data_IF_301414893114
#
_entry.id   IF_301414893114
#
_cell.length_a   1.000
_cell.length_b   1.000
_cell.length_c   1.000
_cell.angle_alpha   90.00
_cell.angle_beta   90.00
_cell.angle_gamma   90.00
#
_symmetry.space_group_name_H-M   'P 1'
#
loop_
_entity.id
_entity.type
_entity.pdbx_description
1 polymer ?
#
# COMPACT_ATOMS: atom_id res chain seq x y z
N UNK A 1 -21.24 -5.94 16.68
CA UNK A 1 -19.85 -6.77 15.94
C UNK A 1 -18.95 -5.79 16.16
N UNK A 2 -17.40 -5.91 16.45
CA UNK A 2 -16.58 -4.73 16.98
C UNK A 2 -16.17 -4.45 15.00
N UNK A 3 -15.98 -3.10 14.53
CA UNK A 3 -15.27 -2.93 13.07
C UNK A 3 -14.03 -2.76 13.72
N UNK A 4 -13.18 -3.30 12.91
CA UNK A 4 -11.78 -4.30 12.76
C UNK A 4 -11.68 -3.26 11.85
N UNK A 5 -11.21 -1.90 12.46
CA UNK A 5 -10.75 -0.80 11.13
C UNK A 5 -9.38 -1.65 10.16
N UNK A 6 -9.72 -1.57 9.38
CA UNK A 6 -8.73 -2.11 7.88
C UNK A 6 -7.43 -1.39 8.59
N UNK A 7 -6.56 -2.04 8.75
CA UNK A 7 -5.03 -0.94 8.78
C UNK A 7 -4.47 -0.07 7.32
N UNK A 8 -3.54 0.45 7.50
CA UNK A 8 -3.18 1.50 6.34
C UNK A 8 -2.46 1.59 6.33
N UNK A 9 -1.40 1.90 4.39
CA UNK A 9 -0.20 2.12 4.65
C UNK A 9 0.20 3.47 4.86
N UNK A 10 1.85 3.50 5.87
CA UNK A 10 1.67 5.00 6.79
C UNK A 10 3.32 5.84 6.29
N UNK A 11 3.69 4.19 5.64
CA UNK A 11 5.25 4.65 5.25
C UNK A 11 5.51 3.82 4.24
N UNK A 12 6.73 3.78 2.93
CA UNK A 12 7.11 3.40 2.16
C UNK A 12 8.46 3.04 2.14
N UNK A 13 8.56 2.01 1.94
CA UNK A 13 10.36 1.83 1.31
C UNK A 13 10.35 2.28 -0.20
N UNK A 14 11.38 2.73 -0.73
CA UNK A 14 11.59 2.79 -2.23
C UNK A 14 12.80 2.55 -2.55
N UNK A 15 13.59 1.53 -3.83
CA UNK A 15 14.43 1.58 -4.15
C UNK A 15 15.36 2.31 -4.61
N UNK A 16 16.69 1.94 -5.70
CA UNK A 16 17.61 3.17 -6.03
C UNK A 16 17.09 4.10 -7.27
N UNK A 17 15.79 3.53 -7.91
CA UNK A 17 15.18 3.80 -9.00
C UNK A 17 13.87 4.07 -8.86
N UNK A 18 13.15 4.58 -7.32
CA UNK A 18 12.65 4.91 -7.04
C UNK A 18 11.14 4.17 -6.85
N UNK A 19 10.99 2.76 -6.97
CA UNK A 19 10.19 1.81 -6.96
C UNK A 19 9.45 1.45 -5.62
N UNK A 20 8.68 1.20 -5.33
CA UNK A 20 7.80 0.83 -4.18
C UNK A 20 8.46 -0.93 -3.74
N UNK A 21 9.17 -1.15 -3.00
CA UNK A 21 9.70 -2.00 -2.26
C UNK A 21 9.39 -2.92 -0.74
N UNK A 22 8.52 -1.72 0.00
CA UNK A 22 7.88 -2.43 1.23
C UNK A 22 7.10 -1.45 1.51
N UNK A 23 6.16 -1.49 2.58
CA UNK A 23 5.07 -0.55 3.02
C UNK A 23 5.49 -1.27 4.59
N UNK A 24 4.60 0.33 5.43
CA UNK A 24 5.18 -0.03 6.78
C UNK A 24 2.97 0.35 7.08
N UNK A 25 2.66 -0.60 8.03
CA UNK A 25 1.15 -0.40 8.20
C UNK A 25 1.31 0.25 9.14
N UNK A 26 -0.35 0.79 9.34
CA UNK A 26 -0.68 1.90 10.86
C UNK A 26 -0.28 0.95 12.38
N UNK A 27 -0.50 -0.70 12.06
CA UNK A 27 -0.50 -1.37 12.84
C UNK A 27 1.33 -1.77 13.22
N UNK A 28 2.06 -0.78 12.33
CA UNK A 28 3.54 -1.22 12.84
C UNK A 28 4.21 -2.67 12.06
N UNK A 29 3.68 -2.99 11.29
CA UNK A 29 4.16 -4.41 10.53
C UNK A 29 5.03 -3.46 9.43
N UNK A 30 5.85 -4.23 8.62
CA UNK A 30 6.46 -4.27 7.57
C UNK A 30 6.02 -4.94 6.62
N UNK A 31 5.74 -4.86 5.79
CA UNK A 31 5.50 -5.99 4.38
C UNK A 31 6.09 -5.57 3.18
N UNK A 32 6.95 -6.38 2.76
CA UNK A 32 7.56 -6.87 1.38
C UNK A 32 6.11 -6.36 0.15
N UNK A 33 6.81 -5.88 -0.97
CA UNK A 33 5.61 -5.71 -1.95
C UNK A 33 4.97 -6.84 -2.42
N UNK A 34 5.23 -8.17 -2.13
CA UNK A 34 4.37 -9.19 -2.22
C UNK A 34 3.35 -9.19 -1.28
N UNK A 35 4.21 -9.49 -0.24
CA UNK A 35 3.06 -9.52 1.23
C UNK A 35 1.67 -8.30 1.03
N UNK A 36 2.11 -7.12 0.47
CA UNK A 36 1.28 -6.03 0.70
C UNK A 36 0.68 -6.25 0.05
N UNK A 37 0.59 -7.05 -1.95
CA UNK A 37 -0.42 -7.46 -2.40
C UNK A 37 -1.51 -8.46 -1.71
N UNK A 38 -0.84 -9.67 -1.43
CA UNK A 38 -1.90 -10.70 -0.27
C UNK A 38 -2.76 -9.77 0.45
N UNK A 39 -2.11 -8.99 1.04
CA UNK A 39 -3.32 -8.23 2.33
C UNK A 39 -4.28 -7.34 2.00
N UNK A 40 -3.51 -6.18 0.67
CA UNK A 40 -4.53 -5.61 -0.11
C UNK A 40 -5.80 -6.29 -0.65
N UNK A 41 -5.43 -7.45 -1.40
CA UNK A 41 -6.01 -8.36 -2.24
C UNK A 41 -6.87 -9.22 -0.88
N UNK A 42 -6.94 -9.61 0.17
CA UNK A 42 -7.51 -9.93 1.50
C UNK A 42 -8.17 -8.82 2.32
N UNK A 43 -8.45 -7.77 1.53
CA UNK A 43 -9.20 -6.32 2.14
C UNK A 43 -8.77 -6.37 3.43
N UNK A 44 -7.32 -6.03 3.91
CA UNK A 44 -6.75 -5.71 5.46
C UNK A 44 -6.82 -4.24 4.91
N UNK A 45 -6.43 -4.24 4.25
CA UNK A 45 -5.54 -2.72 3.91
C UNK A 45 -6.76 -1.95 3.47
N UNK A 46 -6.97 -0.40 3.99
CA UNK A 46 -7.54 0.32 3.81
C UNK A 46 -6.66 1.63 2.68
N UNK A 47 -7.89 2.12 1.82
CA UNK A 47 -7.15 3.36 0.89
C UNK A 47 -6.46 2.76 -0.14
N UNK A 48 -6.41 1.46 -0.25
CA UNK A 48 -5.80 1.34 -1.74
C UNK A 48 -6.54 -0.27 -2.23
N UNK A 49 -6.27 -0.15 -3.23
CA UNK A 49 -6.67 -1.64 -4.08
C UNK A 49 -5.81 -2.00 -5.69
N UNK A 50 -5.80 -3.42 -5.81
CA UNK A 50 -4.82 -3.93 -6.53
C UNK A 50 -5.47 -3.58 -8.02
N UNK A 51 -4.87 -3.12 -9.04
CA UNK A 51 -5.08 -3.06 -10.38
C UNK A 51 -3.96 -3.74 -11.23
N UNK A 52 -4.89 -4.15 -12.28
CA UNK A 52 -3.87 -5.42 -13.33
C UNK A 52 -3.10 -3.94 -14.26
N UNK A 53 -2.01 -4.12 -14.80
CA UNK A 53 -1.15 -3.79 -16.09
C UNK A 53 -1.52 -3.88 -16.94
N UNK A 54 -0.50 -3.15 -17.92
CA UNK A 54 -0.74 -3.76 -19.11
C UNK A 54 0.29 -5.00 -19.53
N UNK A 55 1.12 -5.36 -18.66
CA UNK A 55 1.90 -6.20 -18.78
C UNK A 55 1.07 -7.87 -18.41
N UNK A 56 -0.11 -7.23 -17.20
CA UNK A 56 -1.34 -8.41 -16.87
C UNK A 56 -0.13 -8.61 -15.37
N UNK A 57 0.29 -7.97 -14.96
CA UNK A 57 1.06 -7.60 -13.43
C UNK A 57 0.11 -7.11 -12.59
N UNK A 58 0.09 -7.25 -11.43
CA UNK A 58 -0.79 -7.09 -9.91
C UNK A 58 -0.12 -6.01 -9.89
N UNK A 59 -0.50 -4.45 -9.25
CA UNK A 59 -0.01 -3.27 -8.87
C UNK A 59 -0.43 -2.84 -7.83
N UNK A 60 -0.36 -2.38 -6.42
CA UNK A 60 -0.82 -1.09 -5.79
C UNK A 60 -1.40 -0.40 -6.02
N UNK A 61 -2.37 0.60 -5.86
CA UNK A 61 -2.28 1.87 -5.77
C UNK A 61 -3.51 2.53 -4.87
N UNK A 62 -3.33 3.83 -4.58
CA UNK A 62 -3.98 3.96 -3.81
C UNK A 62 -5.80 4.54 -4.36
N UNK A 63 -6.63 4.66 -3.17
CA UNK A 63 -8.21 5.16 -3.87
C UNK A 63 -8.13 6.15 -4.92
N UNK A 64 -9.01 6.48 -5.24
CA UNK A 64 -9.11 7.86 -6.29
C UNK A 64 -10.31 8.34 -5.67
N UNK A 65 -9.99 9.01 -4.34
CA UNK A 65 -10.48 9.95 -3.76
C UNK A 65 -10.68 11.34 -3.58
N UNK A 66 -9.38 11.28 -4.52
CA UNK A 66 -9.15 13.43 -4.62
C UNK A 66 -8.06 13.48 -3.19
N UNK A 67 -7.87 13.35 -2.69
CA UNK A 67 -6.96 13.63 -1.16
C UNK A 67 -5.53 12.71 -1.88
N UNK A 68 -4.48 13.61 -2.12
CA UNK A 68 -3.67 13.57 -2.26
C UNK A 68 -2.52 12.77 -1.34
N UNK A 69 -2.73 13.20 -0.02
CA UNK A 69 -1.87 13.01 0.84
C UNK A 69 -1.72 11.84 0.86
N UNK A 70 -2.52 10.80 1.15
CA UNK A 70 -2.93 9.42 0.88
C UNK A 70 -2.41 9.09 -0.20
N UNK A 71 -1.71 9.01 -0.99
CA UNK A 71 -1.17 8.29 -2.35
C UNK A 71 0.39 7.71 -1.92
N UNK A 72 0.41 6.49 -2.15
CA UNK A 72 1.63 6.08 -1.93
C UNK A 72 2.86 6.61 -2.40
N UNK A 73 3.10 7.26 -3.36
CA UNK A 73 4.10 8.11 -3.69
C UNK A 73 4.56 9.46 -2.48
N UNK A 74 3.29 9.69 -1.94
CA UNK A 74 3.75 10.42 -0.78
C UNK A 74 3.93 10.89 0.50
N UNK A 75 3.50 9.29 0.68
CA UNK A 75 3.55 8.69 2.55
C UNK A 75 5.18 8.91 2.46
N UNK A 76 5.49 9.28 3.90
CA UNK A 76 6.83 9.23 4.53
C UNK A 76 7.77 8.18 4.04
N UNK A 77 8.87 7.93 3.97
CA UNK A 77 9.96 7.11 3.44
C UNK A 77 10.64 6.64 4.55
N UNK A 78 10.79 5.01 4.43
CA UNK A 78 11.58 4.66 5.98
C UNK A 78 13.13 3.83 5.15
N UNK A 79 13.79 3.44 6.06
CA UNK A 79 15.02 2.86 5.73
C UNK A 79 15.07 1.63 6.00
#
# INVERSE_FOLDING_TARGET
MGNVEREQFVAVQKNGDGDLTAFRTSSGRVLDYNQAKEEVNAGNIAGVNLFKGRDGELYIRGDADGDPTNNLDQLPRFE
#
